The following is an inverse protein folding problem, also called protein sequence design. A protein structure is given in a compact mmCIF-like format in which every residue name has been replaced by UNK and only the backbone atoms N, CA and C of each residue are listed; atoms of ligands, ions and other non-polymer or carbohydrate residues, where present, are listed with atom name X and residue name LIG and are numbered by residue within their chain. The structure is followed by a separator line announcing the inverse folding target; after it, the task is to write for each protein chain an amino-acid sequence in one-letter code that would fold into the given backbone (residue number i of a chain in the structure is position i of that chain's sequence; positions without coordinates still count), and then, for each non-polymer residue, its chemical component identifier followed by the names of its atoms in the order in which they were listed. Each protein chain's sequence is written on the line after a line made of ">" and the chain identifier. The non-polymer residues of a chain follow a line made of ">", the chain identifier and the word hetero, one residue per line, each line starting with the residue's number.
data_IF_042352008496
#
_entry.id   IF_042352008496
#
_cell.length_a   1.000
_cell.length_b   1.000
_cell.length_c   1.000
_cell.angle_alpha   90.00
_cell.angle_beta   90.00
_cell.angle_gamma   90.00
#
_symmetry.space_group_name_H-M   'P 1'
#
loop_
_entity.id
_entity.type
_entity.pdbx_description
1 polymer ?
#
# COMPACT_ATOMS: atom_id res chain seq x y z
N UNK A 1 8.40 0.31 11.23
CA UNK A 1 7.06 1.20 10.98
C UNK A 1 6.92 2.50 11.02
N UNK A 2 5.65 2.98 10.42
CA UNK A 2 4.91 4.58 10.95
C UNK A 2 5.90 5.46 9.78
N UNK A 3 6.48 4.88 8.73
CA UNK A 3 6.99 5.79 7.82
C UNK A 3 6.30 6.54 6.97
N UNK A 4 5.14 5.64 6.59
CA UNK A 4 4.27 6.55 6.28
C UNK A 4 4.11 6.06 4.16
N UNK A 5 4.79 4.71 4.50
CA UNK A 5 4.35 4.02 3.08
C UNK A 5 2.83 3.89 2.41
N UNK A 6 1.98 3.48 3.27
CA UNK A 6 0.53 3.44 3.23
C UNK A 6 0.12 4.64 3.02
N UNK A 7 0.38 5.96 3.76
CA UNK A 7 0.03 7.49 3.13
C UNK A 7 0.49 7.89 1.86
N UNK A 8 1.57 7.37 1.24
CA UNK A 8 2.19 7.51 -0.13
C UNK A 8 1.86 7.04 -1.11
N UNK A 9 1.17 5.42 -1.21
CA UNK A 9 0.73 4.22 -1.54
C UNK A 9 -0.68 5.04 -2.49
N UNK A 10 -1.15 5.41 -1.25
CA UNK A 10 -2.73 5.65 -1.08
C UNK A 10 -2.65 7.47 -2.00
N UNK A 11 -1.58 8.23 -2.16
CA UNK A 11 -1.54 9.05 -2.65
C UNK A 11 -1.23 8.80 -4.15
N UNK A 12 -0.02 8.21 -4.48
CA UNK A 12 0.31 8.24 -5.80
C UNK A 12 -1.25 7.12 -6.16
N UNK A 13 -1.84 5.97 -5.64
CA UNK A 13 -2.94 5.50 -6.51
C UNK A 13 -4.07 6.82 -6.61
N UNK A 14 -4.25 7.47 -5.79
CA UNK A 14 -5.52 8.63 -6.08
C UNK A 14 -4.90 9.36 -7.10
N UNK A 15 -3.83 10.00 -7.29
CA UNK A 15 -2.80 11.05 -8.30
C UNK A 15 -2.95 10.30 -9.97
N UNK A 16 -2.38 8.62 -10.15
CA UNK A 16 -2.95 7.91 -11.52
C UNK A 16 -3.94 7.21 -11.90
N UNK A 17 -4.95 7.01 -10.91
CA UNK A 17 -5.58 5.83 -10.57
C UNK A 17 -7.04 6.40 -12.55
N UNK A 18 -6.62 7.49 -12.73
CA UNK A 18 -7.32 7.95 -13.94
C UNK A 18 -6.74 7.25 -15.28
N UNK A 19 -5.59 6.93 -15.36
CA UNK A 19 -4.52 6.33 -16.55
C UNK A 19 -4.97 5.10 -16.66
N UNK A 20 -5.97 4.52 -16.01
CA UNK A 20 -5.48 2.86 -15.61
C UNK A 20 -7.69 2.61 -16.12
N UNK A 21 -7.65 1.06 -16.93
CA UNK A 21 -8.82 1.20 -17.04
C UNK A 21 -9.15 0.36 -16.17
N UNK A 22 -8.58 -0.20 -14.94
CA UNK A 22 -8.87 -0.39 -14.15
C UNK A 22 -8.45 -0.26 -12.72
N UNK A 23 -8.54 -0.74 -11.65
CA UNK A 23 -7.81 -0.31 -10.51
C UNK A 23 -8.38 -0.69 -9.19
N UNK A 24 -7.36 -0.83 -8.28
CA UNK A 24 -8.05 -1.43 -6.69
C UNK A 24 -6.61 -1.12 -5.80
N UNK A 25 -7.24 -0.86 -4.65
CA UNK A 25 -6.63 -0.81 -3.55
C UNK A 25 -7.11 -1.81 -2.50
N UNK A 26 -5.62 -2.74 -1.78
CA UNK A 26 -6.23 -3.67 -1.20
C UNK A 26 -5.63 -3.08 0.51
N UNK A 27 -5.84 -2.28 1.10
CA UNK A 27 -5.50 -1.98 2.44
C UNK A 27 -5.32 -3.20 3.74
N UNK A 28 -4.25 -2.83 4.17
CA UNK A 28 -3.78 -3.59 5.15
C UNK A 28 -3.91 -5.32 4.63
N UNK A 29 -3.18 -5.82 3.64
CA UNK A 29 -3.45 -6.97 3.46
C UNK A 29 -2.70 -7.96 4.68
N UNK A 30 -1.77 -8.01 5.12
CA UNK A 30 -1.55 -8.69 6.10
C UNK A 30 -2.56 -9.18 7.22
N UNK A 31 -3.94 -8.20 7.32
CA UNK A 31 -4.97 -8.09 8.63
C UNK A 31 -6.17 -8.91 7.90
N UNK A 32 -6.24 -8.13 6.72
CA UNK A 32 -7.12 -8.86 5.73
C UNK A 32 -7.05 -10.89 5.04
N UNK A 33 -5.91 -10.69 4.79
CA UNK A 33 -5.71 -11.96 4.83
C UNK A 33 -5.89 -13.13 5.01
N UNK A 34 -6.07 -12.86 6.71
CA UNK A 34 -6.22 -13.96 7.87
C UNK A 34 -7.31 -14.48 7.87
N UNK A 35 -8.29 -15.83 8.06
CA UNK A 35 -9.12 -17.00 8.08
C UNK A 35 -10.46 -15.77 8.87
N UNK A 36 -10.10 -15.40 9.58
CA UNK A 36 -11.05 -14.22 10.37
C UNK A 36 -11.83 -13.17 10.03
N UNK A 37 -10.70 -12.77 8.91
CA UNK A 37 -11.32 -11.40 8.25
C UNK A 37 -11.50 -11.87 6.90
N UNK A 38 -11.54 -13.15 6.33
CA UNK A 38 -12.24 -13.37 5.04
C UNK A 38 -11.20 -14.14 4.30
N UNK A 39 -10.11 -13.87 4.26
CA UNK A 39 -8.76 -14.24 3.57
C UNK A 39 -8.68 -13.43 2.39
N UNK A 40 -7.76 -14.77 1.86
CA UNK A 40 -7.17 -14.34 0.41
C UNK A 40 -8.55 -14.04 -0.73
N UNK A 41 -9.45 -15.24 -0.15
CA UNK A 41 -10.55 -15.49 -1.32
C UNK A 41 -10.94 -13.77 -1.49
N UNK A 42 -11.66 -13.12 -0.32
CA UNK A 42 -12.18 -11.97 0.03
C UNK A 42 -11.13 -10.69 -1.03
N UNK A 43 -9.85 -11.29 -0.58
CA UNK A 43 -9.07 -10.33 -1.21
C UNK A 43 -9.18 -10.36 -3.31
N UNK A 44 -9.41 -11.62 -3.50
CA UNK A 44 -9.46 -12.02 -4.79
C UNK A 44 -10.27 -11.59 -5.52
N UNK A 45 -11.31 -11.47 -4.81
CA UNK A 45 -13.00 -11.10 -5.14
C UNK A 45 -12.88 -9.47 -5.58
N UNK A 46 -12.04 -9.04 -3.94
CA UNK A 46 -12.36 -7.45 -4.48
C UNK A 46 -11.25 -6.69 -5.38
N UNK A 47 -10.30 -7.63 -5.94
CA UNK A 47 -9.14 -6.95 -6.78
C UNK A 47 -10.37 -7.33 -8.40
N UNK A 48 -11.00 -8.47 -8.40
CA UNK A 48 -11.93 -8.33 -9.80
C UNK A 48 -12.85 -7.89 -9.43
N UNK A 49 -13.96 -7.65 -8.55
CA UNK A 49 -14.94 -6.34 -8.24
C UNK A 49 -14.23 -5.39 -9.21
N UNK A 50 -13.36 -4.68 -7.77
CA UNK A 50 -12.96 -3.60 -8.43
C UNK A 50 -12.34 -3.04 -9.86
N UNK A 51 -11.96 -3.74 -10.35
CA UNK A 51 -11.40 -4.07 -11.76
C UNK A 51 -12.35 -4.28 -12.68
N UNK A 52 -13.08 -4.75 -12.66
CA UNK A 52 -14.40 -5.34 -13.77
C UNK A 52 -15.59 -4.70 -13.85
N UNK A 53 -15.51 -4.37 -12.14
CA UNK A 53 -16.88 -3.64 -11.85
C UNK A 53 -18.34 -4.38 -12.28
N UNK A 54 -18.14 -5.81 -12.27
CA UNK A 54 -18.93 -6.91 -11.98
C UNK A 54 -19.38 -7.80 -10.90
N UNK A 55 -20.35 -7.48 -10.13
CA UNK A 55 -20.90 -7.77 -9.13
C UNK A 55 -21.21 -9.21 -8.89
N UNK A 56 -21.45 -10.10 -10.22
CA UNK A 56 -21.52 -11.20 -10.01
C UNK A 56 -19.90 -12.23 -9.77
N UNK A 57 -19.14 -11.37 -9.54
CA UNK A 57 -18.21 -12.26 -9.35
C UNK A 57 -17.87 -13.36 -7.78
N UNK A 58 -17.18 -14.53 -8.19
CA UNK A 58 -17.16 -15.30 -6.95
C UNK A 58 -16.34 -15.80 -7.01
N UNK A 59 -15.24 -16.21 -6.04
CA UNK A 59 -14.43 -17.24 -5.70
C UNK A 59 -14.79 -18.15 -5.09
N UNK A 60 -14.11 -19.45 -5.21
CA UNK A 60 -14.30 -20.33 -4.28
C UNK A 60 -14.00 -20.72 -3.34
N UNK A 61 -12.37 -21.15 -4.10
CA UNK A 61 -10.83 -21.55 -3.40
C UNK A 61 -10.03 -20.50 -4.06
N UNK A 62 -8.69 -20.19 -3.30
CA UNK A 62 -7.94 -19.21 -3.78
C UNK A 62 -7.12 -19.61 -5.23
N UNK A 63 -7.01 -20.77 -5.04
CA UNK A 63 -6.49 -21.28 -7.23
C UNK A 63 -7.16 -21.02 -7.75
N UNK A 64 -8.74 -21.19 -8.05
CA UNK A 64 -10.10 -20.35 -9.08
C UNK A 64 -9.67 -19.17 -8.82
N UNK A 65 -9.99 -18.27 -7.97
CA UNK A 65 -9.47 -16.75 -7.35
C UNK A 65 -7.97 -16.49 -8.59
N UNK A 66 -7.40 -17.33 -8.67
CA UNK A 66 -6.25 -16.55 -9.12
C UNK A 66 -5.99 -16.93 -10.63
N UNK A 67 -6.68 -18.25 -10.95
CA UNK A 67 -6.88 -18.11 -12.55
C UNK A 67 -8.20 -17.35 -12.85
N UNK A 68 -8.94 -16.80 -12.29
CA UNK A 68 -10.21 -15.70 -12.84
C UNK A 68 -9.16 -14.36 -13.24
N UNK A 69 -8.34 -14.08 -11.62
CA UNK A 69 -7.69 -12.81 -12.20
C UNK A 69 -6.76 -13.23 -13.34
N UNK A 70 -5.96 -13.71 -13.54
CA UNK A 70 -5.64 -14.23 -14.66
C UNK A 70 -6.20 -14.00 -16.09
N UNK A 71 -7.23 -14.36 -15.59
CA UNK A 71 -8.16 -15.12 -17.59
C UNK A 71 -8.54 -13.69 -17.63
N UNK A 72 -9.12 -12.59 -16.64
CA UNK A 72 -9.91 -11.43 -17.06
C UNK A 72 -8.87 -10.47 -17.09
N UNK A 73 -7.96 -10.38 -16.20
CA UNK A 73 -7.23 -9.15 -16.29
C UNK A 73 -6.27 -9.49 -17.44
N UNK A 74 -5.65 -10.21 -17.82
CA UNK A 74 -4.05 -10.71 -18.62
C UNK A 74 -4.15 -9.42 -19.65
N UNK A 75 -5.47 -8.99 -19.87
CA UNK A 75 -5.43 -7.64 -21.27
C UNK A 75 -5.93 -6.29 -20.98
N UNK A 76 -6.27 -6.44 -19.46
CA UNK A 76 -6.53 -4.91 -19.16
C UNK A 76 -5.30 -4.25 -18.37
N UNK A 77 -5.02 -3.02 -18.90
CA UNK A 77 -4.14 -1.83 -17.49
C UNK A 77 -4.82 -1.53 -16.64
N UNK A 78 -4.08 -2.13 -15.47
CA UNK A 78 -4.68 -1.73 -14.34
C UNK A 78 -3.52 -1.58 -13.43
N UNK A 79 -4.34 -0.77 -12.43
CA UNK A 79 -3.30 0.08 -11.31
C UNK A 79 -3.88 -0.33 -10.02
N UNK A 80 -2.83 -1.85 -9.19
CA UNK A 80 -3.14 -2.39 -8.30
C UNK A 80 -2.24 -2.17 -7.17
N UNK A 81 -2.84 -2.04 -5.58
CA UNK A 81 -2.29 -1.56 -4.75
C UNK A 81 -2.09 -2.47 -3.74
N UNK A 82 -1.31 -3.32 -3.69
CA UNK A 82 -0.60 -4.13 -1.99
C UNK A 82 -0.42 -4.09 -0.91
N UNK A 83 -1.37 -3.27 0.11
CA UNK A 83 -0.54 -2.28 1.32
C UNK A 83 -0.42 -3.26 2.60
N UNK A 84 0.60 -3.35 2.97
CA UNK A 84 1.07 -3.88 4.42
C UNK A 84 1.48 -5.64 4.15
N UNK A 85 2.02 -6.01 2.54
CA UNK A 85 2.48 -7.04 2.83
C UNK A 85 3.03 -7.62 3.74
N UNK A 86 2.91 -9.42 4.26
CA UNK A 86 4.08 -9.30 5.19
C UNK A 86 4.75 -10.98 4.74
N UNK A 87 3.86 -11.53 3.55
CA UNK A 87 4.62 -12.93 3.41
C UNK A 87 4.18 -13.12 2.18
N UNK A 88 5.41 -14.08 1.44
CA UNK A 88 5.26 -14.44 0.52
C UNK A 88 3.96 -14.75 -0.34
N UNK A 89 3.57 -15.64 0.35
CA UNK A 89 1.99 -16.47 0.27
C UNK A 89 0.81 -15.30 -0.20
N UNK A 90 0.99 -13.98 0.39
CA UNK A 90 -0.02 -12.93 -0.08
C UNK A 90 0.23 -12.73 -1.40
N UNK A 91 1.64 -12.50 -2.17
CA UNK A 91 1.84 -11.62 -3.02
C UNK A 91 1.58 -13.15 -4.38
N UNK A 92 2.11 -14.47 -3.84
CA UNK A 92 1.77 -15.51 -5.13
C UNK A 92 0.35 -15.54 -5.21
N UNK A 93 -0.39 -15.33 -4.23
CA UNK A 93 -2.15 -15.60 -4.53
C UNK A 93 -2.66 -14.37 -5.03
N UNK A 94 -2.08 -13.38 -5.06
CA UNK A 94 -2.79 -11.95 -5.53
C UNK A 94 -2.40 -11.15 -6.45
N UNK A 95 -1.00 -11.26 -6.35
CA UNK A 95 -0.26 -10.80 -8.13
C UNK A 95 1.08 -11.67 -8.61
N UNK A 96 1.11 -12.91 -8.41
CA UNK A 96 2.29 -13.84 -8.71
C UNK A 96 3.20 -13.72 -9.76
N UNK A 97 2.90 -12.70 -10.99
CA UNK A 97 3.55 -12.79 -11.75
C UNK A 97 2.78 -11.91 -12.89
N UNK A 98 4.08 -10.99 -13.66
CA UNK A 98 3.63 -9.74 -14.12
C UNK A 98 2.80 -9.85 -15.59
N UNK A 99 2.47 -11.57 -15.88
CA UNK A 99 1.93 -11.57 -17.47
C UNK A 99 0.54 -11.91 -16.51
N UNK A 100 0.23 -11.49 -15.24
CA UNK A 100 -1.03 -11.53 -15.02
C UNK A 100 -2.10 -10.46 -15.38
N UNK A 101 -1.14 -9.61 -15.74
CA UNK A 101 -2.07 -8.17 -16.19
C UNK A 101 -1.39 -7.61 -17.60
N UNK A 102 -2.43 -6.55 -18.11
CA UNK A 102 -2.38 -6.47 -19.95
C UNK A 102 -0.92 -5.13 -20.05
N UNK A 103 -0.34 -5.19 -20.61
CA UNK A 103 0.48 -4.50 -21.13
C UNK A 103 0.36 -2.57 -20.42
N UNK A 104 1.38 -2.13 -19.88
CA UNK A 104 1.12 -1.13 -19.06
C UNK A 104 0.65 -0.91 -17.25
N UNK A 105 0.48 -2.00 -16.86
CA UNK A 105 -0.51 -2.22 -15.86
C UNK A 105 0.75 -1.92 -14.74
N UNK A 106 0.54 -1.36 -13.87
CA UNK A 106 1.43 -0.97 -12.53
C UNK A 106 0.58 -1.30 -11.24
N UNK A 107 1.85 -2.19 -10.27
CA UNK A 107 1.60 -2.94 -9.10
C UNK A 107 2.47 -2.12 -8.20
N UNK A 108 1.85 -1.60 -7.06
CA UNK A 108 2.67 -0.75 -6.29
C UNK A 108 2.17 -1.82 -5.00
N UNK A 109 3.45 -2.18 -4.29
CA UNK A 109 3.70 -3.05 -2.96
C UNK A 109 4.35 -2.45 -1.55
N UNK A 110 3.08 -2.32 -0.92
CA UNK A 110 3.70 -1.67 0.50
C UNK A 110 4.36 -3.15 1.46
N UNK A 111 5.74 -2.86 1.82
CA UNK A 111 6.17 -3.98 2.95
C UNK A 111 7.05 -3.58 3.49
N UNK A 112 7.43 -3.89 4.89
CA UNK A 112 8.26 -3.57 6.02
C UNK A 112 9.33 -4.59 5.54
N UNK A 113 9.56 -5.67 5.18
CA UNK A 113 10.15 -6.80 4.84
C UNK A 113 10.42 -6.80 3.25
N UNK A 114 12.15 -6.70 3.46
CA UNK A 114 12.94 -6.41 2.04
C UNK A 114 12.97 -7.59 1.35
N UNK A 115 13.20 -8.53 2.25
CA UNK A 115 13.38 -10.21 1.84
C UNK A 115 12.36 -10.59 0.78
N UNK A 116 11.33 -10.34 1.01
CA UNK A 116 10.07 -10.45 0.59
C UNK A 116 10.08 -9.75 -0.71
N UNK A 117 10.46 -8.85 -1.09
CA UNK A 117 10.80 -8.32 -2.64
C UNK A 117 11.96 -8.87 -3.65
N UNK A 118 12.74 -9.71 -2.74
CA UNK A 118 13.80 -10.61 -3.47
C UNK A 118 13.21 -11.51 -3.78
N UNK A 119 12.21 -12.51 -2.68
CA UNK A 119 12.15 -13.87 -2.91
C UNK A 119 11.18 -13.55 -4.30
N UNK A 120 10.21 -12.42 -4.45
CA UNK A 120 9.14 -12.18 -5.32
C UNK A 120 9.91 -11.75 -6.63
N UNK A 121 11.24 -11.46 -6.82
CA UNK A 121 12.28 -10.99 -7.97
C UNK A 121 11.90 -9.57 -8.52
N UNK A 122 11.29 -8.71 -7.28
CA UNK A 122 11.30 -7.17 -7.79
C UNK A 122 12.13 -6.18 -6.64
N UNK A 123 13.17 -6.66 -6.51
CA UNK A 123 13.95 -5.99 -5.51
C UNK A 123 14.51 -4.88 -6.21
N UNK A 124 14.98 -5.16 -7.35
CA UNK A 124 15.21 -3.87 -8.26
C UNK A 124 14.56 -2.68 -8.52
N UNK A 125 13.42 -2.93 -8.48
CA UNK A 125 12.51 -1.52 -8.36
C UNK A 125 12.00 -1.18 -7.12
N UNK A 126 12.88 -1.72 -6.07
CA UNK A 126 12.45 -1.05 -4.42
C UNK A 126 12.76 0.68 -4.44
N UNK A 127 11.61 0.97 -3.64
CA UNK A 127 11.85 2.54 -2.93
C UNK A 127 12.17 2.47 -1.43
N UNK A 128 13.12 2.95 -0.97
CA UNK A 128 13.34 2.55 0.47
C UNK A 128 12.68 3.64 1.06
N UNK A 129 12.08 3.71 1.90
CA UNK A 129 11.48 5.05 2.71
C UNK A 129 12.39 5.42 3.92
N UNK A 130 12.90 6.73 4.05
CA UNK A 130 13.67 7.17 4.48
C UNK A 130 12.22 8.41 6.39
N UNK A 131 13.30 7.96 7.13
CA UNK A 131 12.74 9.35 8.26
C UNK A 131 12.05 10.89 7.47
N UNK A 132 11.54 11.09 7.97
CA UNK A 132 11.06 12.58 8.01
C UNK A 132 12.50 13.32 7.90
N UNK A 133 12.58 14.54 7.28
CA UNK A 133 13.31 15.59 7.13
C UNK A 133 13.38 16.51 8.34
N UNK A 134 14.06 16.81 9.77
CA UNK A 134 13.49 17.37 10.73
C UNK A 134 12.73 19.00 10.61
N UNK A 135 12.94 19.70 9.20
CA UNK A 135 12.13 21.08 9.01
C UNK A 135 10.51 20.22 8.57
N UNK A 136 10.68 19.61 7.93
CA UNK A 136 8.91 18.53 7.12
C UNK A 136 8.68 17.99 8.77
N UNK A 137 9.09 17.26 9.94
CA UNK A 137 8.96 17.01 10.80
C UNK A 137 8.24 18.12 11.70
N UNK A 138 8.81 19.29 11.59
CA UNK A 138 8.61 19.81 12.90
C UNK A 138 6.97 20.88 11.85
N UNK A 139 7.02 21.18 10.61
CA UNK A 139 5.99 21.14 10.31
C UNK A 139 4.97 20.67 10.51
N UNK A 140 5.24 18.96 10.42
CA UNK A 140 3.90 17.74 10.54
C UNK A 140 3.53 18.06 12.02
N UNK A 141 4.46 18.19 13.06
CA UNK A 141 3.79 18.60 14.35
C UNK A 141 3.26 19.56 14.66
N UNK A 142 3.28 20.50 13.97
CA UNK A 142 3.04 21.83 13.96
C UNK A 142 1.62 22.10 13.63
N UNK A 143 1.15 21.08 12.49
CA UNK A 143 0.21 21.58 11.78
C UNK A 143 -1.00 20.45 12.68
N UNK A 144 -0.35 19.17 13.50
CA UNK A 144 -0.77 18.04 13.83
C UNK A 144 -1.47 18.90 15.68
N UNK A 145 -0.47 19.75 15.99
CA UNK A 145 -0.22 20.15 17.28
C UNK A 145 -1.25 22.02 17.75
N UNK A 146 -0.75 22.48 16.77
CA UNK A 146 -1.15 23.78 16.69
C UNK A 146 -2.04 24.32 15.68
N UNK A 147 -2.31 23.48 15.09
CA UNK A 147 -3.25 24.13 13.66
C UNK A 147 -2.12 24.95 12.78
N UNK A 148 -0.95 25.36 12.79
CA UNK A 148 -0.49 26.01 11.77
C UNK A 148 1.13 25.56 11.75
N UNK A 149 2.48 26.19 10.88
CA UNK A 149 3.14 25.91 10.43
C UNK A 149 4.13 25.57 11.71
N UNK A 150 3.96 26.65 12.51
CA UNK A 150 5.52 26.96 13.55
C UNK A 150 4.65 26.65 15.19
N UNK A 151 5.31 26.21 15.71
CA UNK A 151 4.80 26.44 17.11
C UNK A 151 4.61 27.91 18.01
N UNK A 152 3.83 28.10 19.36
CA UNK A 152 3.76 28.79 20.06
C UNK A 152 4.99 28.98 20.63
N UNK A 153 5.43 30.57 21.11
CA UNK A 153 6.72 31.08 21.53
C UNK A 153 7.02 30.50 22.39
N UNK A 154 6.09 29.96 23.76
CA UNK A 154 5.98 29.78 24.72
C UNK A 154 6.70 28.34 24.50
N UNK A 155 6.03 27.15 23.64
CA UNK A 155 5.89 26.08 23.06
C UNK A 155 7.41 25.81 22.11
N UNK A 156 8.36 26.36 21.48
CA UNK A 156 9.59 26.19 21.05
C UNK A 156 10.57 24.95 21.58
N UNK A 157 10.93 25.18 23.15
CA UNK A 157 11.74 23.92 23.19
C UNK A 157 11.21 22.82 23.86
N UNK A 158 9.52 22.43 24.62
CA UNK A 158 8.55 21.52 23.83
C UNK A 158 8.95 20.89 23.09
N UNK A 159 8.60 21.62 21.78
CA UNK A 159 8.03 20.89 20.53
C UNK A 159 9.79 20.82 19.91
N UNK A 160 11.23 20.70 20.03
CA UNK A 160 12.09 20.82 20.34
C UNK A 160 12.22 19.39 20.55
N UNK A 161 12.38 19.31 22.11
CA UNK A 161 12.07 17.57 22.51
C UNK A 161 11.17 16.82 22.04
N UNK A 162 9.63 17.03 21.33
CA UNK A 162 8.73 15.82 21.25
C UNK A 162 9.53 15.65 19.83
N UNK A 163 10.37 16.71 18.99
CA UNK A 163 10.50 15.84 17.61
C UNK A 163 11.96 14.90 17.93
N UNK A 164 12.34 15.08 19.20
CA UNK A 164 14.12 14.45 19.19
C UNK A 164 13.22 13.36 19.58
N UNK A 165 12.12 13.20 20.62
CA UNK A 165 11.58 11.85 20.66
C UNK A 165 10.94 11.10 19.90
N UNK A 166 10.22 11.62 18.86
CA UNK A 166 9.64 11.13 17.62
C UNK A 166 10.19 10.52 16.65
N UNK A 167 12.08 11.25 16.78
CA UNK A 167 12.98 10.87 15.72
C UNK A 167 12.87 10.62 14.24
N UNK A 168 11.98 11.77 13.74
CA UNK A 168 11.60 11.71 12.42
C UNK A 168 10.37 10.82 11.70
N UNK A 169 9.73 9.52 12.65
CA UNK A 169 8.74 8.84 12.39
C UNK A 169 7.27 9.72 12.15
N UNK A 170 7.01 9.99 11.31
CA UNK A 170 5.25 10.51 10.92
C UNK A 170 4.75 10.25 11.93
N UNK A 171 4.32 9.06 11.86
CA UNK A 171 3.15 8.31 12.73
C UNK A 171 3.38 8.49 14.52
N UNK A 172 4.50 9.00 15.02
CA UNK A 172 5.07 9.60 16.37
C UNK A 172 4.96 11.37 16.57
N UNK A 173 4.94 12.19 15.31
CA UNK A 173 4.36 13.40 15.12
C UNK A 173 3.06 13.89 15.23
#
# INVERSE_FOLDING_TARGET
>A
GGVGKTTIAKKMYNLIVDQFEGSCFLANVRENSKPDKGGLIQLQEKILYDVLRDPNVKVSHVDQGINLIQEKLCRKKILLVLDDIDCLDQLENLSGRCDWFGLGSQIIITTRDEHLLVLHDVANWKCPMNKMDPKDALKLFCWHAFKRDQPDNDFVELTKLALQYAGGLPLAL
#
